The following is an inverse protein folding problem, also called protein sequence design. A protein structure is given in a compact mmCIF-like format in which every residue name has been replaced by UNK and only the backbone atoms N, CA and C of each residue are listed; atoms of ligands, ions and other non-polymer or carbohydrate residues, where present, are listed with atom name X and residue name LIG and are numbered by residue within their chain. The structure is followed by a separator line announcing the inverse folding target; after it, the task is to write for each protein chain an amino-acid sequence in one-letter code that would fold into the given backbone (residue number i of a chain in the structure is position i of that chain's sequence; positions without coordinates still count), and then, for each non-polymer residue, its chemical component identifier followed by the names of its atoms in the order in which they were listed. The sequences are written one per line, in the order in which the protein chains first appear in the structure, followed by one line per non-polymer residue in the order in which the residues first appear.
data_IF_502225045727
#
_entry.id   IF_502225045727
#
_cell.length_a   1.000
_cell.length_b   1.000
_cell.length_c   1.000
_cell.angle_alpha   90.00
_cell.angle_beta   90.00
_cell.angle_gamma   90.00
#
_symmetry.space_group_name_H-M   'P 1'
#
loop_
_entity.id
_entity.type
_entity.pdbx_description
1 polymer ?
#
# COMPACT_ATOMS: atom_id res chain seq x y z
N UNK A 1 -28.11 16.18 -7.51
CA UNK A 1 -27.09 17.17 -7.46
C UNK A 1 -25.80 16.28 -8.41
N UNK A 2 -25.49 17.08 -9.65
CA UNK A 2 -24.46 16.50 -10.24
C UNK A 2 -23.76 15.80 -9.63
N UNK A 3 -23.21 14.36 -9.87
CA UNK A 3 -22.41 13.51 -8.93
C UNK A 3 -21.36 13.73 -9.90
N UNK A 4 -20.33 14.50 -9.40
CA UNK A 4 -18.79 14.58 -9.71
C UNK A 4 -18.00 13.61 -9.10
N UNK A 5 -17.14 12.55 -10.40
CA UNK A 5 -16.36 11.60 -10.07
C UNK A 5 -15.55 11.74 -8.73
N UNK A 6 -15.35 12.44 -8.39
CA UNK A 6 -14.68 12.83 -6.91
C UNK A 6 -15.76 12.52 -5.81
N UNK A 7 -17.35 12.64 -5.96
CA UNK A 7 -18.29 12.29 -4.89
C UNK A 7 -18.32 10.61 -4.80
N UNK A 8 -17.65 9.83 -5.12
CA UNK A 8 -16.83 8.67 -4.56
C UNK A 8 -16.17 8.53 -3.52
N UNK A 9 -15.13 9.09 -3.29
CA UNK A 9 -14.20 9.49 -2.73
C UNK A 9 -14.45 10.57 -1.26
N UNK A 10 -15.62 10.62 -1.30
CA UNK A 10 -16.83 11.76 0.01
C UNK A 10 -17.29 10.25 0.67
N UNK A 11 -16.75 10.37 2.44
CA UNK A 11 -17.10 9.73 3.26
C UNK A 11 -18.96 9.70 3.45
N UNK A 12 -19.35 11.47 3.04
CA UNK A 12 -20.67 11.27 3.90
C UNK A 12 -21.75 11.19 2.48
N UNK A 13 -21.30 10.85 1.48
CA UNK A 13 -21.49 10.29 0.38
C UNK A 13 -23.19 9.12 0.78
N UNK A 14 -23.88 9.34 0.95
CA UNK A 14 -24.80 8.46 1.58
C UNK A 14 -25.69 7.71 0.32
N UNK A 15 -25.37 7.27 -0.99
CA UNK A 15 -25.65 6.27 -1.39
C UNK A 15 -26.33 5.23 -1.00
N UNK A 16 -27.71 5.04 -1.49
CA UNK A 16 -28.45 3.98 -1.30
C UNK A 16 -27.95 2.71 -0.51
N UNK A 17 -26.78 2.24 -1.29
CA UNK A 17 -26.04 1.17 -1.06
C UNK A 17 -24.55 1.23 -0.44
N UNK A 18 -24.14 2.21 0.36
CA UNK A 18 -22.95 2.73 1.01
C UNK A 18 -22.73 1.47 2.20
N UNK A 19 -22.13 1.16 2.01
CA UNK A 19 -21.49 -0.30 3.59
C UNK A 19 -20.53 0.16 4.01
N UNK A 20 -20.45 1.15 4.62
CA UNK A 20 -19.59 1.85 6.11
C UNK A 20 -18.75 0.75 6.45
N UNK A 21 -20.19 0.07 7.10
CA UNK A 21 -19.98 -0.84 8.28
C UNK A 21 -18.71 -1.89 7.38
N UNK A 22 -18.86 -2.46 6.36
CA UNK A 22 -17.65 -3.16 6.27
C UNK A 22 -16.55 -2.94 5.74
N UNK A 23 -16.37 -1.54 5.97
CA UNK A 23 -14.37 -1.09 6.15
C UNK A 23 -14.11 -1.43 6.95
N UNK A 24 -15.01 -1.02 8.21
CA UNK A 24 -14.77 -1.61 9.86
C UNK A 24 -13.95 -2.53 9.88
N UNK A 25 -15.20 -3.69 9.19
CA UNK A 25 -15.30 -4.78 9.25
C UNK A 25 -14.03 -5.58 8.64
N UNK A 26 -13.32 -5.51 7.64
CA UNK A 26 -12.26 -5.33 6.82
C UNK A 26 -11.20 -5.05 7.58
N UNK A 27 -11.16 -3.91 8.43
CA UNK A 27 -9.59 -3.34 8.80
C UNK A 27 -9.61 -4.64 10.25
N UNK A 28 -10.86 -4.88 10.96
CA UNK A 28 -10.47 -5.77 11.60
C UNK A 28 -10.65 -7.25 11.57
N UNK A 29 -10.71 -7.78 10.28
CA UNK A 29 -10.70 -9.00 9.54
C UNK A 29 -9.22 -9.02 9.44
N UNK A 30 -8.36 -8.29 9.22
CA UNK A 30 -6.82 -8.00 9.38
C UNK A 30 -5.72 -8.84 10.96
N UNK A 31 -6.95 -8.32 11.66
CA UNK A 31 -6.54 -9.13 13.44
C UNK A 31 -7.10 -10.21 13.24
N UNK A 32 -7.70 -11.29 12.60
CA UNK A 32 -8.36 -12.18 12.63
C UNK A 32 -7.22 -13.04 11.86
N UNK A 33 -6.64 -12.70 10.44
CA UNK A 33 -6.31 -13.27 9.83
C UNK A 33 -4.49 -13.71 10.72
N UNK A 34 -3.88 -12.30 11.26
CA UNK A 34 -3.11 -12.82 12.20
C UNK A 34 -2.85 -13.58 13.41
N UNK A 35 -4.00 -13.90 13.67
CA UNK A 35 -3.81 -14.99 14.90
C UNK A 35 -4.56 -16.39 14.50
N UNK A 36 -4.65 -16.97 13.26
CA UNK A 36 -6.05 -17.66 12.85
C UNK A 36 -5.29 -18.93 13.04
N UNK A 37 -4.27 -19.57 14.44
CA UNK A 37 -3.86 -20.59 14.20
C UNK A 37 -4.18 -21.52 15.22
N UNK A 38 -5.56 -21.26 15.74
CA UNK A 38 -6.43 -21.76 16.71
C UNK A 38 -6.44 -23.28 17.00
N UNK A 39 -6.60 -23.68 15.67
CA UNK A 39 -6.94 -25.33 15.45
C UNK A 39 -5.73 -26.37 15.25
N UNK A 40 -5.74 -27.29 16.03
CA UNK A 40 -4.99 -28.68 15.55
C UNK A 40 -4.48 -28.51 13.95
N UNK A 41 -5.22 -29.04 13.66
CA UNK A 41 -5.13 -28.68 11.91
C UNK A 41 -5.62 -27.61 11.47
N UNK A 42 -4.78 -26.97 10.27
CA UNK A 42 -5.14 -25.65 9.67
C UNK A 42 -5.95 -25.68 8.57
N UNK A 43 -6.80 -24.74 8.89
CA UNK A 43 -8.14 -25.04 7.84
C UNK A 43 -7.56 -24.43 6.51
N UNK A 44 -7.91 -24.48 5.46
CA UNK A 44 -7.74 -24.21 4.31
C UNK A 44 -7.34 -22.54 3.75
N UNK A 45 -8.18 -22.19 4.51
CA UNK A 45 -8.35 -20.31 4.47
C UNK A 45 -6.58 -20.11 5.33
N UNK A 46 -6.45 -20.88 6.50
CA UNK A 46 -5.17 -20.53 6.90
C UNK A 46 -4.14 -20.97 6.06
N UNK A 47 -3.78 -21.92 5.27
CA UNK A 47 -3.11 -22.08 4.19
C UNK A 47 -2.58 -20.97 2.78
N UNK A 48 -3.96 -20.28 2.83
CA UNK A 48 -3.51 -19.06 1.78
C UNK A 48 -2.86 -18.17 2.11
N UNK A 49 -3.14 -17.84 3.92
CA UNK A 49 -3.16 -16.33 4.39
C UNK A 49 -1.39 -17.08 4.72
N UNK A 50 -0.99 -18.52 5.05
CA UNK A 50 0.59 -18.87 5.38
C UNK A 50 1.48 -18.22 3.90
N UNK A 51 0.90 -18.59 2.52
CA UNK A 51 1.24 -18.21 1.65
C UNK A 51 1.68 -17.28 1.63
N UNK A 52 1.11 -16.12 1.73
CA UNK A 52 1.31 -14.71 2.03
C UNK A 52 2.18 -14.30 3.27
N UNK A 53 2.02 -15.00 4.05
CA UNK A 53 3.03 -14.85 4.97
C UNK A 53 4.68 -14.83 4.45
N UNK A 54 4.62 -16.46 4.37
CA UNK A 54 5.78 -16.68 3.96
C UNK A 54 6.81 -16.05 2.46
N UNK A 55 5.91 -15.75 1.92
CA UNK A 55 6.49 -14.92 1.12
C UNK A 55 7.50 -13.69 1.43
N UNK A 56 6.68 -13.07 2.11
CA UNK A 56 7.21 -11.86 2.60
C UNK A 56 8.28 -12.14 3.94
N UNK A 57 8.07 -13.02 4.63
CA UNK A 57 9.14 -13.48 5.47
C UNK A 57 10.41 -14.19 4.78
N UNK A 58 10.43 -15.00 3.75
CA UNK A 58 11.12 -15.18 2.83
C UNK A 58 12.16 -14.07 2.19
N UNK A 59 11.56 -12.78 2.43
CA UNK A 59 12.54 -11.74 1.47
C UNK A 59 12.98 -11.34 2.87
N UNK A 60 12.45 -11.03 4.07
CA UNK A 60 12.92 -10.46 5.29
C UNK A 60 14.33 -11.26 5.51
N UNK A 61 14.28 -12.28 5.78
CA UNK A 61 14.80 -13.19 5.85
C UNK A 61 16.41 -13.12 4.95
N UNK A 62 16.13 -12.51 3.27
CA UNK A 62 17.42 -12.40 2.70
C UNK A 62 18.02 -11.12 3.20
N UNK A 63 17.42 -10.16 3.82
CA UNK A 63 17.73 -9.01 4.68
C UNK A 63 17.92 -9.18 5.80
N UNK A 64 18.84 -8.13 5.97
CA UNK A 64 19.25 -7.99 7.79
C UNK A 64 18.26 -7.23 8.49
N UNK A 65 16.80 -7.75 8.09
CA UNK A 65 15.55 -7.57 8.89
C UNK A 65 15.42 -8.49 9.99
N UNK A 66 16.64 -9.71 10.10
CA UNK A 66 16.74 -10.49 11.26
C UNK A 66 17.21 -10.04 12.22
N UNK A 67 18.03 -8.86 12.55
CA UNK A 67 18.93 -8.45 13.60
C UNK A 67 17.44 -7.59 14.68
N UNK A 68 16.67 -7.32 13.52
CA UNK A 68 15.75 -6.47 14.90
C UNK A 68 14.76 -7.29 14.98
N UNK A 69 14.95 -7.55 16.40
CA UNK A 69 13.69 -8.53 17.01
C UNK A 69 12.30 -7.90 16.55
N UNK A 70 11.25 -8.53 16.54
CA UNK A 70 10.05 -8.29 16.10
C UNK A 70 9.57 -7.49 14.30
N UNK A 71 10.47 -7.20 13.83
CA UNK A 71 10.54 -6.60 12.65
C UNK A 71 10.10 -7.43 11.69
N UNK A 72 10.15 -8.47 11.67
CA UNK A 72 9.47 -9.61 10.81
C UNK A 72 8.37 -9.60 11.15
N UNK A 73 7.70 -9.41 12.41
CA UNK A 73 6.26 -9.39 12.24
C UNK A 73 5.56 -8.55 12.38
N UNK A 74 6.03 -7.09 12.39
CA UNK A 74 5.84 -5.92 12.11
C UNK A 74 5.21 -5.48 10.59
N UNK A 75 6.41 -6.17 9.74
CA UNK A 75 6.12 -5.79 8.18
C UNK A 75 5.57 -6.68 7.74
N UNK A 76 5.02 -8.03 8.13
CA UNK A 76 4.54 -9.24 7.72
C UNK A 76 3.05 -8.85 8.10
N UNK A 77 2.63 -8.30 9.34
CA UNK A 77 1.11 -7.87 10.01
C UNK A 77 0.88 -6.71 8.94
N UNK A 78 1.84 -5.41 8.29
CA UNK A 78 1.39 -4.76 7.78
C UNK A 78 0.88 -5.25 6.00
N UNK A 79 1.94 -5.58 5.39
CA UNK A 79 1.81 -6.42 4.27
C UNK A 79 0.34 -7.08 4.12
N UNK A 80 -0.26 -8.17 5.55
CA UNK A 80 -1.74 -8.33 5.01
C UNK A 80 -2.72 -7.26 5.39
N UNK A 81 -2.16 -6.21 6.09
CA UNK A 81 -3.40 -5.08 6.12
C UNK A 81 -3.56 -4.27 5.37
N UNK A 82 -2.31 -4.06 4.18
CA UNK A 82 -2.38 -3.57 3.14
C UNK A 82 -2.92 -4.35 1.71
N UNK A 83 -3.39 -5.74 2.02
CA UNK A 83 -3.41 -6.25 1.10
C UNK A 83 -5.23 -6.63 0.86
N UNK A 84 -5.63 -6.77 2.13
CA UNK A 84 -7.34 -6.61 2.99
C UNK A 84 -7.72 -5.13 2.20
N UNK A 85 -7.07 -4.35 3.30
CA UNK A 85 -7.83 -3.06 2.86
C UNK A 85 -7.59 -2.38 1.08
N UNK A 86 -6.59 -2.66 0.33
CA UNK A 86 -6.61 -2.36 -0.89
C UNK A 86 -7.65 -3.33 -1.68
N UNK A 87 -7.52 -4.72 -1.74
CA UNK A 87 -8.95 -5.75 -2.17
C UNK A 87 -10.05 -5.11 -1.82
N UNK A 88 -10.18 -5.16 -0.56
CA UNK A 88 -11.62 -4.86 -0.06
C UNK A 88 -12.29 -3.00 -0.35
N UNK A 89 -11.27 -1.90 -1.31
CA UNK A 89 -11.39 -0.84 -1.97
C UNK A 89 -12.15 -1.14 -3.56
N UNK A 90 -11.31 -2.38 -3.58
CA UNK A 90 -12.09 -2.61 -5.30
C UNK A 90 -13.63 -3.19 -5.35
N UNK A 91 -14.27 -3.54 -4.00
CA UNK A 91 -15.36 -3.95 -4.28
C UNK A 91 -16.57 -2.83 -4.55
N UNK A 92 -17.39 -2.88 -5.16
CA UNK A 92 -18.62 -1.98 -5.32
C UNK A 92 -19.26 -1.16 -4.27
N UNK A 93 -19.44 -0.46 -4.20
CA UNK A 93 -19.89 0.28 -2.88
C UNK A 93 -19.44 0.59 -1.66
N UNK A 94 -18.15 -0.04 -1.71
CA UNK A 94 -16.68 -0.36 -0.61
C UNK A 94 -16.25 1.06 -0.70
N UNK A 95 -15.92 1.92 0.29
CA UNK A 95 -14.87 3.16 0.45
C UNK A 95 -13.61 2.88 0.47
N UNK A 96 -12.68 2.89 -0.72
CA UNK A 96 -11.40 2.71 -0.50
C UNK A 96 -10.57 3.65 0.50
N UNK A 97 -10.60 3.20 2.19
CA UNK A 97 -9.69 3.93 2.76
C UNK A 97 -8.33 4.41 2.67
N UNK A 98 -7.39 3.91 1.27
CA UNK A 98 -6.13 3.84 1.02
C UNK A 98 -5.83 4.45 -0.02
N UNK A 99 -7.05 4.82 -0.72
CA UNK A 99 -7.04 6.17 -1.49
C UNK A 99 -7.36 7.90 -1.22
N UNK A 100 -7.02 7.70 0.70
CA UNK A 100 -6.82 8.62 0.94
C UNK A 100 -4.87 8.73 1.69
N UNK A 101 -4.75 10.10 1.12
CA UNK A 101 -3.46 10.43 1.57
C UNK A 101 -2.76 10.55 2.73
N UNK A 102 -4.12 10.76 3.86
CA UNK A 102 -3.82 10.72 5.07
C UNK A 102 -3.45 9.50 6.24
N UNK A 103 -4.35 8.55 5.09
CA UNK A 103 -4.13 6.65 5.82
C UNK A 103 -3.10 6.12 5.79
N UNK A 104 -2.28 6.44 4.04
CA UNK A 104 -1.52 5.74 3.74
C UNK A 104 0.03 6.38 4.40
N UNK A 105 -0.22 7.66 4.20
CA UNK A 105 0.88 8.57 5.29
C UNK A 105 0.96 8.42 6.86
N UNK A 106 -0.43 7.64 7.45
CA UNK A 106 -0.13 7.17 8.81
C UNK A 106 0.41 6.09 9.06
N UNK A 107 0.56 4.78 7.77
CA UNK A 107 1.07 3.87 8.19
C UNK A 107 2.92 4.10 7.62
N UNK A 108 2.85 4.86 6.59
CA UNK A 108 4.58 5.16 5.85
C UNK A 108 5.37 5.67 7.29
N UNK A 109 4.94 6.72 7.53
CA UNK A 109 5.49 7.94 8.02
C UNK A 109 6.00 6.95 9.35
N UNK A 110 5.26 6.92 10.32
CA UNK A 110 5.85 5.90 11.97
C UNK A 110 6.63 4.81 11.65
N UNK A 111 6.23 4.04 10.67
CA UNK A 111 7.48 2.54 10.56
C UNK A 111 8.59 3.26 9.86
N UNK A 112 8.85 4.50 9.09
CA UNK A 112 9.91 4.96 8.30
C UNK A 112 11.11 5.54 9.52
N UNK A 113 10.76 6.58 10.46
CA UNK A 113 10.91 7.62 11.94
C UNK A 113 11.17 5.92 12.63
N UNK A 114 10.36 5.23 12.84
CA UNK A 114 11.02 3.86 13.92
C UNK A 114 12.31 3.38 13.37
N UNK A 115 12.41 3.21 12.14
CA UNK A 115 13.69 3.34 11.86
C UNK A 115 15.01 3.70 12.16
N UNK A 116 14.91 5.03 11.24
CA UNK A 116 15.45 6.41 11.57
C UNK A 116 16.02 6.32 13.07
N UNK A 117 14.88 6.54 13.95
CA UNK A 117 15.16 6.66 15.44
C UNK A 117 16.03 5.48 15.89
N UNK A 118 15.77 4.32 15.54
CA UNK A 118 16.63 3.20 15.87
C UNK A 118 17.98 3.29 15.81
N UNK A 119 18.54 3.36 14.16
CA UNK A 119 19.20 3.91 13.33
C UNK A 119 20.21 4.94 14.36
N UNK A 120 19.61 5.89 14.94
CA UNK A 120 20.11 7.28 15.28
C UNK A 120 20.71 6.49 16.64
N UNK A 121 20.13 5.87 17.51
CA UNK A 121 20.02 5.10 18.63
C UNK A 121 21.44 4.13 18.82
N UNK A 122 21.49 3.17 17.68
CA UNK A 122 22.38 2.04 17.94
C UNK A 122 23.88 3.03 17.25
N UNK A 123 23.77 3.75 16.38
CA UNK A 123 24.83 3.98 15.67
C UNK A 123 24.83 5.01 14.82
N UNK A 124 25.04 6.26 15.87
CA UNK A 124 25.73 7.74 15.12
C UNK A 124 26.29 7.74 14.33
N UNK A 125 27.83 7.28 14.68
CA UNK A 125 28.35 7.63 13.50
C UNK A 125 28.35 6.76 12.51
N UNK A 126 27.95 5.55 12.05
CA UNK A 126 27.72 5.24 11.22
C UNK A 126 26.06 5.34 10.09
N UNK A 127 25.48 6.18 10.99
CA UNK A 127 24.21 7.03 10.34
C UNK A 127 25.05 8.24 9.48
N UNK A 128 25.62 8.93 10.17
CA UNK A 128 26.11 10.31 9.67
C UNK A 128 27.37 10.08 8.83
N UNK A 129 28.28 8.64 8.95
CA UNK A 129 29.06 8.40 7.77
C UNK A 129 28.09 8.08 6.39
N UNK A 130 26.80 7.25 6.16
CA UNK A 130 26.20 7.02 5.23
C UNK A 130 25.62 8.33 4.76
N UNK A 131 25.53 9.64 5.37
CA UNK A 131 25.03 10.75 4.50
C UNK A 131 26.33 11.49 3.67
N UNK A 132 27.11 10.85 3.48
CA UNK A 132 28.60 10.86 3.04
C UNK A 132 28.90 9.64 1.97
N UNK A 133 29.14 9.52 0.61
CA UNK A 133 29.65 8.06 -0.10
C UNK A 133 31.21 8.58 0.64
N UNK A 134 31.72 7.20 0.17
CA UNK A 134 33.40 7.80 0.69
C UNK A 134 34.02 7.99 -1.51
N UNK A 135 34.96 9.08 -0.78
CA UNK A 135 35.86 9.96 -1.97
C UNK A 135 35.37 10.79 -2.09
N UNK A 136 34.13 11.60 -1.64
CA UNK A 136 33.49 13.02 -2.00
C UNK A 136 34.91 14.10 -2.15
N UNK A 137 35.22 15.01 -2.85
CA UNK A 137 36.05 16.23 -2.77
C UNK A 137 35.39 17.34 -1.79
N UNK A 138 36.21 17.65 -0.78
CA UNK A 138 36.11 18.38 0.59
C UNK A 138 34.78 19.53 0.18
N UNK A 139 35.06 20.46 -0.87
CA UNK A 139 34.82 21.24 -1.77
C UNK A 139 32.73 21.16 -1.76
N UNK A 140 32.85 19.90 -1.84
CA UNK A 140 31.39 19.61 -2.75
C UNK A 140 30.30 18.42 -1.16
N UNK A 141 31.03 18.42 -0.19
CA UNK A 141 30.96 17.65 0.86
C UNK A 141 29.70 18.33 1.49
N UNK A 142 29.32 19.60 1.97
CA UNK A 142 27.93 20.34 2.34
C UNK A 142 26.79 20.44 1.58
N UNK A 143 27.09 20.70 -0.01
CA UNK A 143 26.15 20.38 -0.71
C UNK A 143 25.25 19.22 -0.77
N UNK A 144 26.33 17.96 -0.57
CA UNK A 144 25.67 16.18 -1.34
C UNK A 144 25.15 16.07 0.34
N UNK A 145 25.31 16.72 1.32
CA UNK A 145 24.59 16.55 2.73
C UNK A 145 23.06 16.29 2.44
N UNK A 146 22.79 17.65 1.85
CA UNK A 146 21.93 18.69 2.28
C UNK A 146 20.68 17.86 1.30
N UNK A 147 21.06 17.08 -0.03
CA UNK A 147 20.82 16.44 -0.90
C UNK A 147 20.44 15.01 -0.38
N UNK A 148 21.34 14.44 0.72
CA UNK A 148 21.07 13.19 0.96
C UNK A 148 19.64 12.84 1.96
N UNK A 149 19.95 14.56 3.00
CA UNK A 149 18.64 14.18 3.89
C UNK A 149 17.63 14.45 3.34
N UNK A 150 17.60 15.06 1.91
CA UNK A 150 16.26 15.35 1.69
C UNK A 150 15.94 14.06 0.64
N UNK A 151 16.85 13.50 0.08
CA UNK A 151 16.33 11.98 -0.46
C UNK A 151 15.75 11.15 0.90
N UNK A 152 16.05 11.18 1.99
CA UNK A 152 15.92 10.10 3.16
C UNK A 152 14.18 10.72 3.46
N UNK A 153 14.07 12.27 3.76
CA UNK A 153 12.81 12.41 3.84
C UNK A 153 11.75 12.49 2.54
N UNK A 154 12.05 12.27 1.53
CA UNK A 154 11.49 12.38 0.62
C UNK A 154 11.00 11.04 0.24
N UNK A 155 11.56 10.10 0.87
CA UNK A 155 11.68 8.48 0.36
C UNK A 155 10.06 7.78 1.28
N UNK A 156 9.53 8.40 2.67
CA UNK A 156 8.11 7.80 2.96
C UNK A 156 7.41 8.71 2.54
N UNK A 157 6.94 10.20 2.02
CA UNK A 157 5.82 10.88 0.64
C UNK A 157 6.18 10.18 -0.22
N UNK A 158 6.92 9.05 -0.85
CA UNK A 158 6.82 8.92 -2.28
C UNK A 158 6.20 7.31 -2.10
N UNK A 159 6.15 6.98 -1.26
CA UNK A 159 5.94 5.57 -0.53
C UNK A 159 4.54 5.41 -0.27
N UNK A 160 3.90 6.39 0.33
CA UNK A 160 2.72 6.92 0.81
C UNK A 160 1.94 7.02 -0.53
N UNK A 161 2.40 8.23 -1.54
CA UNK A 161 1.92 8.52 -2.65
C UNK A 161 1.44 7.66 -3.76
N UNK A 162 2.45 6.79 -3.83
CA UNK A 162 2.26 5.88 -4.26
C UNK A 162 0.79 4.58 -4.88
N UNK A 163 1.05 4.52 -3.24
CA UNK A 163 -0.21 4.05 -2.65
C UNK A 163 -1.40 4.45 -3.20
N UNK A 164 -1.31 5.52 -2.52
CA UNK A 164 -2.87 6.69 -2.60
C UNK A 164 -3.20 6.43 -4.24
N UNK A 165 -2.04 6.86 -4.87
CA UNK A 165 -2.29 7.13 -6.45
C UNK A 165 -2.82 6.48 -7.43
N UNK A 166 -2.28 4.70 -7.37
CA UNK A 166 -2.89 3.80 -7.85
C UNK A 166 -4.00 2.88 -7.29
N UNK A 167 -4.31 3.34 -6.19
CA UNK A 167 -6.08 3.26 -5.69
C UNK A 167 -6.96 4.11 -6.52
N UNK A 168 -6.30 5.73 -6.02
CA UNK A 168 -7.46 6.52 -6.16
C UNK A 168 -7.87 6.89 -8.19
N UNK A 169 -6.11 6.68 -8.98
CA UNK A 169 -6.57 7.32 -10.13
C UNK A 169 -7.23 5.69 -11.10
N UNK A 170 -7.46 4.20 -10.07
CA UNK A 170 -7.55 3.18 -10.21
C UNK A 170 -9.76 3.58 -10.75
N UNK A 171 -9.84 3.87 -9.11
CA UNK A 171 -11.12 4.10 -8.81
C UNK A 171 -12.00 5.33 -10.17
N UNK A 172 -11.15 6.14 -10.25
CA UNK A 172 -11.56 7.24 -11.23
C UNK A 172 -11.39 6.51 -12.21
N UNK A 173 -10.86 6.00 -12.93
CA UNK A 173 -10.77 5.43 -14.12
C UNK A 173 -12.18 4.21 -14.53
N UNK A 174 -12.26 3.64 -13.06
CA UNK A 174 -12.97 2.78 -13.30
C UNK A 174 -15.15 3.27 -13.50
N UNK A 175 -14.97 4.53 -12.54
CA UNK A 175 -16.01 5.37 -12.13
C UNK A 175 -16.43 6.12 -13.62
N UNK A 176 -15.38 6.50 -14.57
CA UNK A 176 -15.48 6.86 -15.89
C UNK A 176 -15.96 5.92 -16.66
N UNK A 177 -15.42 5.06 -16.95
CA UNK A 177 -15.85 3.75 -17.75
C UNK A 177 -17.30 3.47 -17.54
N UNK A 178 -17.62 3.09 -16.21
CA UNK A 178 -19.01 2.90 -15.28
C UNK A 178 -20.26 3.78 -16.04
N UNK A 179 -19.89 5.39 -15.91
CA UNK A 179 -20.56 6.64 -16.49
C UNK A 179 -20.49 6.36 -18.32
N UNK A 180 -19.87 6.09 -18.94
CA UNK A 180 -19.58 6.06 -20.77
C UNK A 180 -20.79 4.70 -20.61
N UNK A 181 -20.41 3.49 -19.81
CA UNK A 181 -21.33 2.58 -19.70
C UNK A 181 -22.84 2.70 -19.70
N UNK A 182 -23.29 3.23 -18.78
CA UNK A 182 -24.37 3.19 -18.29
C UNK A 182 -24.89 5.01 -19.66
N UNK A 183 -24.25 5.41 -20.01
CA UNK A 183 -24.89 6.43 -21.29
C UNK A 183 -24.89 5.23 -22.58
N UNK A 184 -24.00 4.44 -22.91
CA UNK A 184 -23.96 3.56 -24.00
C UNK A 184 -25.33 2.56 -23.58
N UNK A 185 -25.58 2.13 -22.39
CA UNK A 185 -26.79 1.47 -22.34
C UNK A 185 -27.87 1.98 -23.19
N UNK A 186 -28.35 3.22 -22.92
CA UNK A 186 -29.21 4.12 -23.33
C UNK A 186 -29.39 5.10 -24.84
N UNK A 187 -28.35 5.18 -25.36
CA UNK A 187 -28.52 6.18 -26.83
C UNK A 187 -27.13 5.08 -27.55
N UNK A 188 -26.64 3.89 -27.09
CA UNK A 188 -25.15 3.47 -28.39
C UNK A 188 -26.04 1.95 -28.97
N UNK A 189 -25.50 1.86 -29.93
CA UNK A 189 -25.62 0.27 -30.33
C UNK A 189 -24.98 -0.87 -29.39
N UNK A 190 -25.90 -2.04 -29.74
CA UNK A 190 -25.71 -3.09 -28.69
C UNK A 190 -23.44 -3.50 -28.60
N UNK A 191 -23.52 -3.50 -29.85
CA UNK A 191 -21.47 -4.16 -30.25
C UNK A 191 -20.78 -2.71 -29.61
N UNK A 192 -21.16 -1.01 -29.33
CA UNK A 192 -20.60 -0.47 -28.06
C UNK A 192 -20.31 -0.69 -27.19
N UNK A 193 -21.56 -1.42 -26.27
CA UNK A 193 -21.97 -1.64 -25.14
C UNK A 193 -21.19 -2.90 -24.87
N UNK A 194 -21.15 -3.74 -25.47
CA UNK A 194 -20.61 -5.25 -25.37
C UNK A 194 -18.24 -5.18 -25.15
N UNK A 195 -18.53 -3.82 -26.00
CA UNK A 195 -17.21 -3.49 -26.11
C UNK A 195 -16.16 -2.88 -24.97
N UNK A 196 -17.51 -1.93 -24.89
CA UNK A 196 -17.37 -1.05 -23.33
C UNK A 196 -17.02 -2.00 -22.26
N UNK A 197 -17.82 -2.77 -22.69
CA UNK A 197 -18.23 -4.05 -20.93
C UNK A 197 -16.65 -4.94 -20.94
N UNK A 198 -16.38 -5.20 -21.78
CA UNK A 198 -14.94 -6.41 -22.27
C UNK A 198 -13.81 -5.33 -21.78
N UNK A 199 -13.71 -4.30 -21.62
CA UNK A 199 -12.60 -3.10 -21.60
C UNK A 199 -12.80 -3.22 -19.98
N UNK A 200 -13.90 -2.81 -19.49
CA UNK A 200 -14.35 -2.71 -18.19
C UNK A 200 -13.60 -3.89 -17.16
N UNK A 201 -13.91 -5.20 -17.74
CA UNK A 201 -13.83 -6.20 -17.47
C UNK A 201 -12.61 -6.30 -17.46
N UNK A 202 -11.51 -6.24 -17.91
CA UNK A 202 -10.09 -6.42 -18.29
C UNK A 202 -9.52 -5.86 -17.40
N UNK A 203 -10.23 -4.07 -17.26
CA UNK A 203 -9.78 -2.96 -16.09
C UNK A 203 -9.18 -3.48 -14.56
N UNK A 204 -10.93 -3.61 -14.44
CA UNK A 204 -11.09 -4.63 -13.05
C UNK A 204 -9.86 -5.64 -12.77
N UNK A 205 -9.85 -6.75 -13.57
CA UNK A 205 -8.81 -7.30 -13.58
C UNK A 205 -7.68 -7.42 -13.35
N UNK A 206 -6.87 -6.20 -14.16
CA UNK A 206 -5.75 -5.47 -14.52
C UNK A 206 -5.28 -4.56 -12.43
N UNK A 207 -6.67 -4.26 -12.29
CA UNK A 207 -6.10 -3.49 -11.29
C UNK A 207 -6.26 -4.24 -10.13
N UNK A 208 -7.38 -5.65 -9.68
CA UNK A 208 -6.58 -6.06 -8.83
C UNK A 208 -5.41 -6.93 -8.72
N UNK A 209 -4.70 -6.84 -10.18
CA UNK A 209 -3.62 -7.39 -10.19
C UNK A 209 -2.34 -6.33 -9.43
N UNK A 210 -2.54 -4.95 -9.83
CA UNK A 210 -2.25 -3.65 -8.96
C UNK A 210 -2.02 -3.66 -7.40
N UNK A 211 -3.23 -3.80 -7.04
CA UNK A 211 -3.80 -3.69 -5.99
C UNK A 211 -2.59 -4.53 -4.81
N UNK A 212 -2.59 -6.07 -5.36
CA UNK A 212 -1.40 -6.78 -4.58
C UNK A 212 -0.08 -6.35 -4.77
N UNK A 213 0.81 -6.11 -5.65
CA UNK A 213 1.83 -6.10 -6.14
C UNK A 213 2.34 -4.51 -5.31
N UNK A 214 1.19 -3.33 -4.94
CA UNK A 214 1.52 -2.07 -4.58
C UNK A 214 1.67 -2.44 -3.15
N UNK A 215 1.50 -3.36 -2.58
CA UNK A 215 1.34 -3.83 -1.29
C UNK A 215 2.68 -4.70 -0.78
N UNK A 216 3.24 -5.60 -2.10
CA UNK A 216 4.35 -5.92 -1.97
C UNK A 216 5.81 -5.19 -1.79
N UNK A 217 5.51 -4.00 -3.14
CA UNK A 217 6.55 -2.80 -3.14
C UNK A 217 6.46 -2.00 -2.04
N UNK A 218 5.14 -1.59 -1.03
CA UNK A 218 5.32 -1.27 -0.04
C UNK A 218 6.37 -1.73 1.49
N UNK A 219 6.24 -2.95 1.28
CA UNK A 219 6.80 -4.20 2.36
C UNK A 219 8.36 -3.94 1.45
N UNK A 220 8.51 -4.42 0.30
CA UNK A 220 9.75 -4.45 0.11
C UNK A 220 11.20 -3.46 0.11
N UNK A 221 10.16 -2.04 0.03
CA UNK A 221 11.14 -0.33 -0.03
C UNK A 221 11.04 -0.41 1.60
N UNK A 222 10.63 -0.63 2.87
CA UNK A 222 10.32 -0.92 3.94
C UNK A 222 11.65 -1.82 4.36
N UNK A 223 11.45 -3.11 3.29
CA UNK A 223 13.19 -3.61 4.13
C UNK A 223 14.41 -3.92 3.36
N UNK A 224 14.23 -3.24 2.27
CA UNK A 224 15.22 -2.23 1.70
C UNK A 224 15.52 -1.41 2.38
N UNK A 225 15.09 -0.09 3.00
CA UNK A 225 15.62 0.76 3.78
C UNK A 225 16.08 0.44 5.25
N UNK A 226 15.47 -0.73 5.74
CA UNK A 226 16.33 -1.61 6.84
C UNK A 226 17.52 -2.07 6.45
N UNK A 227 17.78 -2.36 5.03
CA UNK A 227 19.08 -3.14 4.89
C UNK A 227 20.15 -1.92 4.47
N UNK A 228 19.74 -0.82 4.38
CA UNK A 228 20.79 0.48 3.72
C UNK A 228 20.92 1.61 5.52
N UNK A 229 20.24 0.92 6.28
CA UNK A 229 20.84 1.18 7.60
C UNK A 229 22.25 0.71 7.63
N UNK A 230 23.44 1.63 8.36
CA UNK A 230 24.68 1.13 8.77
C UNK A 230 24.65 0.96 9.67
N UNK A 231 24.83 -0.32 10.11
CA UNK A 231 25.55 -0.56 11.58
C UNK A 231 26.68 0.21 12.13
#
# INVERSE_FOLDING_TARGET
MLVDIFSSFDDNNQVFMSVYVLMWLFSLVTILLFSSTYWVSNPRWVGVVMIFKDTVSSQIFRSYGLHMGGFINTITALFMLLIVMNLSGLIPYVFSLTSHLAVSLCLGLPLWLCLIISAIFYNLSSVLASLLPMGAPALLNPFLVIIETISIMVRPITLSVRLMANMSAGHIVLTLIGSYLTTSLFTSSIFTMLLLMSIQILYTIFEFGISLIQAYIFCLLITLYSDEHPH
#
